data_IF_559876065421
#
_entry.id   IF_559876065421
#
_cell.length_a   1.000
_cell.length_b   1.000
_cell.length_c   1.000
_cell.angle_alpha   90.00
_cell.angle_beta   90.00
_cell.angle_gamma   90.00
#
_symmetry.space_group_name_H-M   'P 1'
#
loop_
_entity.id
_entity.type
_entity.pdbx_description
1 polymer ?
#
# COMPACT_ATOMS: atom_id res chain seq x y z
N UNK A 1 -3.75 33.27 19.18
CA UNK A 1 -4.92 32.40 19.67
C UNK A 1 -5.09 31.98 17.89
N UNK A 2 -6.07 30.73 18.36
CA UNK A 2 -6.48 29.47 17.19
C UNK A 2 -7.44 29.91 16.20
N UNK A 3 -7.35 28.69 14.95
CA UNK A 3 -8.35 28.38 14.00
C UNK A 3 -9.01 28.92 13.07
N UNK A 4 -9.33 28.57 11.85
CA UNK A 4 -9.71 27.49 11.33
C UNK A 4 -9.37 27.23 9.62
N UNK A 5 -9.38 26.48 9.27
CA UNK A 5 -9.29 25.62 8.27
C UNK A 5 -10.12 26.72 6.22
N UNK A 6 -9.30 26.30 5.31
CA UNK A 6 -10.07 25.51 4.29
C UNK A 6 -9.04 24.61 3.31
N UNK A 7 -9.67 23.71 3.60
CA UNK A 7 -8.69 22.38 2.52
C UNK A 7 -9.70 22.20 1.51
N UNK A 8 -9.41 22.55 -0.02
CA UNK A 8 -10.28 22.07 -0.53
C UNK A 8 -9.35 22.01 -2.10
N UNK A 9 -9.15 21.08 -2.72
CA UNK A 9 -9.20 20.53 -3.81
C UNK A 9 -7.68 21.46 -5.23
N UNK A 10 -6.38 20.71 -5.28
CA UNK A 10 -6.32 20.83 -6.43
C UNK A 10 -4.51 20.09 -6.52
N UNK A 11 -4.16 18.62 -6.39
CA UNK A 11 -3.29 18.35 -7.42
C UNK A 11 -3.46 16.60 -7.13
N UNK A 12 -4.82 15.93 -7.90
CA UNK A 12 -4.74 14.89 -7.96
C UNK A 12 -5.02 14.28 -9.84
N UNK A 13 -4.21 14.36 -10.48
CA UNK A 13 -3.85 14.15 -11.61
C UNK A 13 -2.41 13.91 -12.20
N UNK A 14 -1.96 12.57 -11.46
CA UNK A 14 -1.06 11.65 -12.35
C UNK A 14 -0.59 10.73 -11.63
N UNK A 15 -1.14 9.53 -11.78
CA UNK A 15 -0.81 8.11 -11.55
C UNK A 15 -1.66 7.34 -10.81
N UNK A 16 -2.52 7.42 -11.01
CA UNK A 16 -3.89 5.98 -10.37
C UNK A 16 -4.07 5.53 -11.55
N UNK A 17 -3.04 4.27 -12.21
CA UNK A 17 -3.41 3.41 -13.39
C UNK A 17 -5.50 2.87 -13.12
N UNK A 18 -5.83 3.40 -14.27
CA UNK A 18 -7.63 2.81 -14.14
C UNK A 18 -7.72 1.72 -14.09
N UNK A 19 -8.16 1.26 -12.71
CA UNK A 19 -8.30 -0.45 -12.53
C UNK A 19 -7.31 -1.02 -11.50
N UNK A 20 -8.93 -0.90 -10.40
CA UNK A 20 -9.01 -2.11 -9.32
C UNK A 20 -7.72 -1.40 -8.35
N UNK A 21 -6.96 -0.52 -8.51
CA UNK A 21 -6.47 -0.26 -7.29
C UNK A 21 -7.26 0.30 -5.64
N UNK A 22 -6.94 -1.10 -5.10
CA UNK A 22 -7.21 -0.47 -3.67
C UNK A 22 -6.82 0.75 -2.85
N UNK A 23 -6.83 1.59 -2.01
CA UNK A 23 -5.57 2.57 -1.67
C UNK A 23 -4.76 2.05 -0.75
N UNK A 24 -3.92 3.46 -0.11
CA UNK A 24 -2.93 3.14 0.48
C UNK A 24 -2.77 2.24 1.71
N UNK A 25 -2.46 0.50 1.39
CA UNK A 25 -2.31 -0.32 2.10
C UNK A 25 -1.99 -0.31 3.93
N UNK A 26 -0.66 0.94 3.82
CA UNK A 26 -0.35 1.25 4.96
C UNK A 26 -0.31 2.49 5.36
N UNK A 27 -0.60 2.80 6.45
CA UNK A 27 -0.44 4.22 7.24
C UNK A 27 1.37 4.73 6.79
N UNK A 28 1.37 6.09 6.42
CA UNK A 28 2.37 6.64 6.74
C UNK A 28 2.91 6.62 7.96
N UNK A 29 4.31 6.11 8.43
CA UNK A 29 4.83 5.64 9.78
C UNK A 29 5.71 7.45 9.80
N UNK A 30 5.93 7.59 11.21
CA UNK A 30 6.83 8.82 11.48
C UNK A 30 7.76 8.95 10.68
N UNK A 31 8.80 7.51 10.91
CA UNK A 31 9.97 7.47 9.88
C UNK A 31 10.17 7.31 8.07
N UNK A 32 8.62 8.00 7.86
CA UNK A 32 8.71 8.50 6.44
C UNK A 32 7.83 7.64 5.21
N UNK A 33 7.33 7.76 4.19
CA UNK A 33 6.21 7.57 3.36
C UNK A 33 6.05 6.22 3.51
N UNK A 34 5.60 5.12 3.46
CA UNK A 34 5.30 3.80 3.84
C UNK A 34 5.93 3.41 2.36
N UNK A 35 5.47 4.12 1.54
CA UNK A 35 5.56 3.24 -0.22
C UNK A 35 7.23 3.24 -0.38
N UNK A 36 7.85 4.33 0.01
CA UNK A 36 9.44 4.22 0.25
C UNK A 36 10.07 3.15 0.92
N UNK A 37 9.81 3.30 2.40
CA UNK A 37 10.58 1.92 3.00
C UNK A 37 9.75 0.04 2.14
N UNK A 38 8.79 0.91 2.25
CA UNK A 38 8.28 -1.02 1.28
C UNK A 38 9.21 -1.24 0.04
N UNK A 39 9.32 -0.23 -0.77
CA UNK A 39 10.52 -0.24 -2.07
C UNK A 39 11.88 -0.63 -2.14
N UNK A 40 12.30 0.47 -0.47
CA UNK A 40 13.46 -0.16 0.05
C UNK A 40 13.56 -1.23 0.55
N UNK A 41 12.88 -1.89 1.27
CA UNK A 41 12.63 -3.37 1.58
C UNK A 41 12.80 -4.61 0.32
N UNK A 42 12.32 -4.28 -0.83
CA UNK A 42 12.68 -4.70 -2.02
C UNK A 42 11.37 -5.81 -2.05
N UNK A 43 10.24 -4.93 -1.61
CA UNK A 43 8.86 -5.28 -2.21
C UNK A 43 8.21 -4.96 -3.12
N UNK A 44 8.96 -4.54 -3.95
CA UNK A 44 8.59 -3.79 -5.31
C UNK A 44 7.98 -5.14 -6.25
N UNK A 45 6.88 -5.34 -6.96
CA UNK A 45 6.54 -6.35 -7.72
C UNK A 45 6.79 -7.92 -6.86
N UNK A 46 6.44 -7.93 -5.40
CA UNK A 46 6.79 -9.15 -4.98
C UNK A 46 5.20 -9.51 -5.41
N UNK A 47 4.94 -10.87 -5.41
CA UNK A 47 3.73 -11.62 -6.33
C UNK A 47 3.36 -12.93 -4.95
N UNK A 48 2.19 -13.21 -5.12
CA UNK A 48 1.84 -14.12 -4.08
C UNK A 48 0.13 -14.66 -5.27
N UNK A 49 0.31 -15.62 -5.32
CA UNK A 49 -0.77 -16.49 -6.09
C UNK A 49 -1.55 -15.06 -6.98
N UNK A 50 -2.64 -14.61 -6.94
CA UNK A 50 -3.06 -13.72 -7.61
C UNK A 50 -2.58 -12.05 -7.66
N UNK A 51 -2.10 -11.63 -6.10
CA UNK A 51 -2.02 -10.74 -5.81
C UNK A 51 -0.59 -10.29 -6.43
N UNK A 52 -0.08 -8.70 -6.26
CA UNK A 52 0.86 -8.42 -6.43
C UNK A 52 1.10 -7.06 -5.88
N UNK A 53 2.40 -6.61 -5.27
CA UNK A 53 3.18 -5.08 -4.88
C UNK A 53 3.36 -4.28 -6.08
N UNK A 54 2.53 -3.26 -6.20
CA UNK A 54 2.48 -2.61 -7.76
C UNK A 54 3.81 -1.81 -7.71
N UNK A 55 4.43 -2.37 -8.86
CA UNK A 55 5.80 -1.47 -8.63
C UNK A 55 5.79 0.16 -8.95
N UNK A 56 4.86 0.88 -9.45
CA UNK A 56 4.38 1.98 -9.26
C UNK A 56 4.11 2.54 -8.24
N UNK A 57 3.35 2.17 -7.46
CA UNK A 57 3.18 2.63 -6.18
C UNK A 57 3.14 1.51 -4.85
N UNK A 58 4.35 1.10 -4.17
CA UNK A 58 4.36 0.01 -3.69
C UNK A 58 3.65 -0.08 -2.31
N UNK A 59 3.17 1.04 -2.11
CA UNK A 59 2.13 0.99 -0.84
C UNK A 59 0.81 0.57 -1.35
N UNK A 60 0.18 -0.14 -2.69
CA UNK A 60 -0.36 -0.49 -3.18
C UNK A 60 -0.36 -1.98 -3.78
N UNK A 61 -1.01 -3.00 -3.33
CA UNK A 61 -1.55 -4.49 -3.07
C UNK A 61 -2.70 -4.59 -4.81
N UNK A 62 -2.08 -4.70 -5.91
CA UNK A 62 -3.20 -5.38 -6.77
C UNK A 62 -3.17 -6.69 -6.95
N UNK A 63 -4.71 -6.83 -7.42
CA UNK A 63 -5.72 -8.10 -7.61
C UNK A 63 -5.42 -8.44 -9.13
N UNK A 64 -4.44 -9.21 -9.83
CA UNK A 64 -4.19 -8.94 -11.28
C UNK A 64 -5.20 -10.71 -11.34
N UNK A 65 -5.63 -11.75 -10.73
CA UNK A 65 -5.87 -12.80 -11.53
C UNK A 65 -6.83 -13.68 -10.11
N UNK A 66 -7.50 -12.54 -9.47
CA UNK A 66 -8.52 -13.59 -8.46
C UNK A 66 -7.60 -13.56 -7.15
N UNK A 67 -6.94 -12.96 -7.07
CA UNK A 67 -5.95 -13.06 -5.95
C UNK A 67 -7.23 -13.60 -4.50
N UNK A 68 -7.22 -14.55 -3.54
CA UNK A 68 -7.37 -14.76 -2.78
C UNK A 68 -7.44 -13.98 -1.43
N UNK A 69 -8.06 -13.59 -0.25
CA UNK A 69 -7.60 -13.02 1.06
C UNK A 69 -6.55 -13.41 1.29
N UNK A 70 -6.19 -14.61 1.62
CA UNK A 70 -5.10 -15.41 1.57
C UNK A 70 -3.87 -14.85 1.29
N UNK A 71 -3.67 -14.56 -0.24
CA UNK A 71 -2.70 -14.02 -0.98
C UNK A 71 -2.22 -12.93 -0.50
N UNK A 72 -3.69 -11.70 -0.33
CA UNK A 72 -3.14 -10.47 -0.23
C UNK A 72 -2.71 -10.64 1.95
N UNK A 73 -3.24 -11.36 2.67
CA UNK A 73 -2.60 -11.63 3.71
C UNK A 73 -1.43 -11.66 3.73
N UNK A 74 -0.45 -13.17 2.86
CA UNK A 74 0.78 -12.74 2.86
C UNK A 74 1.78 -12.06 2.63
N UNK A 75 0.94 -10.95 1.33
CA UNK A 75 1.94 -9.87 0.98
C UNK A 75 2.10 -8.83 1.95
N UNK A 76 0.75 -8.74 2.87
CA UNK A 76 0.85 -7.86 3.88
C UNK A 76 1.62 -7.86 5.11
N UNK A 77 1.94 -9.43 5.45
CA UNK A 77 2.76 -9.81 6.30
C UNK A 77 4.11 -9.91 5.85
N UNK A 78 4.58 -9.95 4.88
CA UNK A 78 5.84 -9.99 4.23
C UNK A 78 6.30 -9.18 4.36
N UNK A 79 5.90 -8.03 3.65
CA UNK A 79 5.73 -6.75 3.24
C UNK A 79 6.24 -5.97 5.11
N UNK A 80 5.64 -6.28 5.74
CA UNK A 80 5.51 -5.32 7.13
C UNK A 80 6.56 -6.21 7.65
N UNK A 81 6.79 -7.76 7.57
CA UNK A 81 8.14 -8.29 7.86
C UNK A 81 9.63 -7.34 7.77
N UNK A 82 9.59 -7.53 6.22
CA UNK A 82 10.52 -7.09 5.23
C UNK A 82 10.78 -5.24 5.85
N UNK A 83 10.12 -4.54 5.92
CA UNK A 83 10.18 -3.42 6.29
C UNK A 83 11.16 -3.17 7.58
N UNK A 84 10.40 -4.01 8.64
CA UNK A 84 11.07 -3.94 10.04
C UNK A 84 12.19 -4.61 9.72
N UNK A 85 13.00 -5.51 8.67
CA UNK A 85 14.16 -6.04 8.89
C UNK A 85 15.15 -4.88 8.42
N UNK A 86 14.59 -4.46 7.40
CA UNK A 86 15.61 -3.23 7.04
C UNK A 86 15.32 -2.34 7.39
N UNK A 87 14.23 -1.54 7.89
CA UNK A 87 14.15 -0.22 8.60
C UNK A 87 14.12 -0.12 10.27
N UNK A 88 14.12 -1.08 10.73
CA UNK A 88 13.41 -1.03 12.06
C UNK A 88 11.78 -0.87 12.38
N UNK A 89 11.15 -0.11 10.96
CA UNK A 89 10.09 0.68 11.84
C UNK A 89 8.65 -0.83 10.93
N UNK A 90 7.73 -0.78 12.05
CA UNK A 90 6.82 -1.68 12.05
C UNK A 90 5.49 -0.50 11.36
N UNK A 91 4.93 -1.23 10.39
CA UNK A 91 3.85 -0.89 9.65
C UNK A 91 2.59 -1.06 9.98
N UNK A 92 1.82 0.08 10.37
CA UNK A 92 0.46 -0.33 10.60
C UNK A 92 -0.53 -0.24 9.35
N UNK A 93 -1.36 -1.73 9.18
CA UNK A 93 -2.08 -1.66 7.93
C UNK A 93 -3.26 -0.13 7.96
N UNK A 94 -3.47 0.32 6.62
CA UNK A 94 -4.64 0.80 6.78
C UNK A 94 -5.40 0.28 5.74
N UNK A 95 -6.24 -0.72 5.89
CA UNK A 95 -6.63 -1.61 4.84
C UNK A 95 -8.17 -1.29 5.01
N UNK A 96 -8.54 -0.37 4.31
CA UNK A 96 -9.70 -0.32 3.53
C UNK A 96 -10.06 -1.33 2.45
N UNK A 97 -10.06 -2.82 2.50
CA UNK A 97 -10.43 -3.49 1.25
C UNK A 97 -11.51 -3.17 0.44
N UNK A 98 -11.56 -2.46 -0.78
CA UNK A 98 -12.65 -2.18 -1.92
C UNK A 98 -12.32 -2.31 -3.41
N UNK A 99 -13.27 -3.84 -3.67
CA UNK A 99 -12.94 -4.61 -4.64
C UNK A 99 -14.28 -5.73 -4.20
N UNK A 100 -15.03 -5.82 -5.54
CA UNK A 100 -15.73 -6.66 -5.28
C UNK A 100 -14.95 -8.21 -5.48
N UNK A 101 -15.39 -8.70 -4.10
CA UNK A 101 -14.87 -10.16 -3.41
C UNK A 101 -16.15 -10.71 -4.39
N UNK A 102 -16.62 -11.44 -5.27
CA UNK A 102 -17.53 -12.16 -5.53
C UNK A 102 -17.32 -14.04 -5.06
#
# INVERSE_FOLDING_TARGET
VRQKSNHVLRRRRRRVPPGRSAGSVFKNPSGGPAHRLIREAGCAGLEQGGAVVSRAHTNFILNHNGASAADIRFLLETVKKRVRETSGIELEPEIRLVGEFS
#
